data_IF_474759830655
#
_entry.id   IF_474759830655
#
_cell.length_a   1.000
_cell.length_b   1.000
_cell.length_c   1.000
_cell.angle_alpha   90.00
_cell.angle_beta   90.00
_cell.angle_gamma   90.00
#
_symmetry.space_group_name_H-M   'P 1'
#
loop_
_entity.id
_entity.type
_entity.pdbx_description
1 polymer ?
#
# COMPACT_ATOMS: atom_id res chain seq x y z
N UNK A 1 12.32 -33.88 70.55
CA UNK A 1 11.35 -33.95 69.68
C UNK A 1 11.83 -32.95 68.95
N UNK A 2 12.16 -33.65 67.61
CA UNK A 2 12.85 -32.61 66.24
C UNK A 2 11.60 -32.23 65.51
N UNK A 3 11.60 -30.52 65.27
CA UNK A 3 10.52 -29.97 64.54
C UNK A 3 11.60 -29.97 62.87
N UNK A 4 11.03 -30.55 61.95
CA UNK A 4 11.18 -30.65 60.31
C UNK A 4 10.67 -29.25 59.84
N UNK A 5 11.34 -27.97 59.31
CA UNK A 5 11.27 -27.05 58.38
C UNK A 5 11.17 -27.30 57.31
N UNK A 6 9.97 -27.77 56.33
CA UNK A 6 9.90 -27.99 54.82
C UNK A 6 10.17 -26.69 54.24
N UNK A 7 11.41 -26.16 53.93
CA UNK A 7 11.20 -24.96 53.25
C UNK A 7 10.66 -24.82 51.29
N UNK A 8 9.42 -24.85 51.28
CA UNK A 8 9.00 -24.27 50.24
C UNK A 8 8.81 -23.34 49.04
N UNK A 9 10.27 -24.00 47.97
CA UNK A 9 11.01 -22.50 47.10
C UNK A 9 9.48 -22.96 46.16
N UNK A 10 9.04 -21.29 45.72
CA UNK A 10 8.28 -20.91 44.48
C UNK A 10 9.18 -21.32 43.25
N UNK A 11 8.46 -21.91 42.54
CA UNK A 11 9.18 -22.12 41.07
C UNK A 11 8.37 -20.33 40.39
N UNK A 12 9.10 -19.28 40.17
CA UNK A 12 8.81 -18.22 39.36
C UNK A 12 8.71 -18.74 37.90
N UNK A 13 7.73 -18.90 37.50
CA UNK A 13 7.41 -19.21 35.87
C UNK A 13 7.90 -18.08 34.91
N UNK A 14 9.02 -18.21 34.31
CA UNK A 14 8.92 -17.53 33.76
C UNK A 14 8.64 -17.42 31.97
N UNK A 15 7.87 -16.50 32.14
CA UNK A 15 6.67 -16.57 30.41
C UNK A 15 7.91 -15.77 29.50
N UNK A 16 8.52 -16.49 28.67
CA UNK A 16 8.99 -15.98 27.71
C UNK A 16 7.78 -15.83 27.07
N UNK A 17 7.51 -14.17 26.94
CA UNK A 17 6.66 -13.84 25.44
C UNK A 17 7.80 -13.88 24.04
N UNK A 18 7.41 -15.11 23.09
CA UNK A 18 7.93 -14.82 21.96
C UNK A 18 7.70 -13.31 21.86
N UNK A 19 8.61 -13.57 20.76
CA UNK A 19 8.66 -11.78 20.27
C UNK A 19 7.44 -11.56 18.57
N UNK A 20 6.39 -10.52 19.41
CA UNK A 20 5.66 -10.44 17.75
C UNK A 20 6.14 -10.09 17.14
N UNK A 21 6.20 -10.89 15.70
CA UNK A 21 6.28 -10.48 14.67
C UNK A 21 5.83 -9.29 14.48
N UNK A 22 6.50 -8.08 13.44
CA UNK A 22 5.53 -7.23 13.04
C UNK A 22 4.24 -7.51 11.84
N UNK A 23 3.09 -7.51 12.06
CA UNK A 23 2.43 -8.00 10.98
C UNK A 23 2.81 -6.68 9.76
N UNK A 24 3.22 -7.92 8.94
CA UNK A 24 3.73 -7.00 7.90
C UNK A 24 2.88 -6.69 6.37
N UNK A 25 2.52 -6.39 5.30
CA UNK A 25 1.99 -5.86 4.49
C UNK A 25 3.01 -5.74 3.04
N UNK A 26 2.91 -6.38 2.04
CA UNK A 26 3.44 -6.04 0.90
C UNK A 26 2.39 -6.23 -0.58
N UNK A 27 3.03 -5.30 -1.65
CA UNK A 27 2.37 -5.34 -2.65
C UNK A 27 2.59 -5.99 -3.91
N UNK A 28 2.50 -6.01 -5.11
CA UNK A 28 3.25 -6.02 -6.28
C UNK A 28 1.81 -5.55 -7.63
N UNK A 29 2.46 -4.55 -8.19
CA UNK A 29 1.25 -3.87 -9.13
C UNK A 29 1.91 -4.13 -10.51
N UNK A 30 1.07 -5.14 -11.32
CA UNK A 30 1.60 -4.87 -12.50
C UNK A 30 1.08 -3.85 -13.33
N UNK A 31 2.00 -3.42 -14.25
CA UNK A 31 1.62 -2.31 -15.31
C UNK A 31 1.86 -3.21 -16.66
N UNK A 32 0.35 -3.49 -17.39
CA UNK A 32 0.40 -4.02 -18.65
C UNK A 32 1.20 -3.38 -19.61
N UNK A 33 1.74 -4.37 -20.71
CA UNK A 33 2.14 -3.77 -22.26
C UNK A 33 1.11 -3.54 -22.89
N UNK A 34 0.80 -2.49 -23.49
CA UNK A 34 -0.23 -2.16 -24.21
C UNK A 34 -0.13 -1.64 -25.40
N UNK A 35 -0.93 -2.78 -26.36
CA UNK A 35 -0.28 -2.52 -27.87
C UNK A 35 -1.41 -1.22 -28.25
N UNK A 36 -0.70 0.11 -28.26
CA UNK A 36 -1.30 1.18 -28.54
C UNK A 36 -0.76 2.67 -29.49
N UNK A 37 -1.20 3.03 -30.35
CA UNK A 37 0.08 3.86 -31.54
C UNK A 37 1.09 5.20 -30.55
N UNK A 38 0.28 5.10 -29.60
CA UNK A 38 0.97 6.24 -28.65
C UNK A 38 1.42 5.74 -27.07
N UNK A 39 1.86 5.35 -26.47
CA UNK A 39 2.17 5.04 -25.59
C UNK A 39 2.56 6.12 -24.17
N UNK A 40 1.81 6.19 -23.20
CA UNK A 40 2.55 6.81 -22.09
C UNK A 40 2.27 5.91 -20.97
N UNK A 41 3.09 6.32 -20.15
CA UNK A 41 3.40 5.03 -18.80
C UNK A 41 2.20 5.96 -18.29
N UNK A 42 1.33 5.06 -17.43
CA UNK A 42 0.34 4.89 -16.50
C UNK A 42 0.70 6.35 -15.12
N UNK A 43 -0.02 6.98 -14.47
CA UNK A 43 -0.11 7.42 -13.76
C UNK A 43 -0.83 6.74 -12.83
N UNK A 44 -0.28 6.34 -11.19
CA UNK A 44 -0.65 5.13 -10.27
C UNK A 44 -0.98 6.09 -9.33
N UNK A 45 -1.87 5.27 -8.67
CA UNK A 45 -2.08 5.62 -7.28
C UNK A 45 -2.45 4.47 -6.17
N UNK A 46 -1.85 4.03 -4.79
CA UNK A 46 -2.30 2.61 -4.39
C UNK A 46 -2.34 3.60 -3.25
N UNK A 47 -3.14 2.84 -2.12
CA UNK A 47 -3.89 3.15 -1.25
C UNK A 47 -4.69 2.37 -0.53
N UNK A 48 -5.05 2.44 1.33
CA UNK A 48 -5.58 1.32 1.70
C UNK A 48 -6.90 2.29 2.91
N UNK A 49 -7.54 2.02 2.29
CA UNK A 49 -9.31 2.80 2.94
C UNK A 49 -10.02 2.05 4.28
N UNK A 50 -10.62 2.01 4.76
CA UNK A 50 -11.08 1.57 5.79
C UNK A 50 -12.57 1.21 5.62
N UNK A 51 -13.82 0.69 5.63
CA UNK A 51 -15.23 0.18 5.15
C UNK A 51 -15.78 1.38 5.12
N UNK A 52 -15.61 2.70 5.51
CA UNK A 52 -16.30 4.24 5.65
C UNK A 52 -15.78 4.79 3.99
N UNK A 53 -15.00 3.84 3.59
CA UNK A 53 -13.82 4.65 2.24
C UNK A 53 -13.11 5.51 2.71
N UNK A 54 -12.60 5.93 4.14
CA UNK A 54 -11.86 7.19 4.44
C UNK A 54 -10.74 6.26 4.06
N UNK A 55 -9.28 7.16 3.64
CA UNK A 55 -8.02 6.51 3.68
C UNK A 55 -7.42 6.75 4.87
N UNK A 56 -6.72 5.16 4.77
CA UNK A 56 -6.09 5.11 6.36
C UNK A 56 -4.64 5.42 5.81
N UNK A 57 -4.10 4.91 4.45
CA UNK A 57 -2.52 5.07 4.03
C UNK A 57 -2.71 5.70 2.92
N UNK A 58 -1.91 6.40 2.10
CA UNK A 58 -1.48 6.10 0.94
C UNK A 58 0.14 5.70 1.06
N UNK A 59 -0.32 4.68 -0.21
CA UNK A 59 0.62 3.47 0.01
C UNK A 59 2.06 3.84 -1.58
N UNK A 60 1.44 4.35 -2.44
CA UNK A 60 2.42 4.98 -3.45
C UNK A 60 1.29 5.95 -4.40
N UNK A 61 2.25 6.74 -5.24
CA UNK A 61 1.53 7.66 -5.74
C UNK A 61 2.90 8.29 -7.29
N UNK A 62 2.87 7.18 -8.27
CA UNK A 62 4.03 7.47 -9.23
C UNK A 62 3.01 8.22 -10.28
N UNK A 63 4.13 9.36 -10.81
CA UNK A 63 3.61 10.67 -11.50
C UNK A 63 4.86 11.14 -12.23
N UNK A 64 4.23 11.42 -13.00
CA UNK A 64 5.68 12.30 -14.16
C UNK A 64 6.55 12.91 -12.91
N UNK A 65 7.61 13.09 -12.05
CA UNK A 65 8.19 13.50 -11.28
C UNK A 65 9.51 14.73 -11.95
N UNK A 66 9.53 14.77 -13.63
CA UNK A 66 10.68 15.65 -13.78
C UNK A 66 10.07 17.08 -13.38
N UNK A 67 11.29 17.44 -13.08
CA UNK A 67 11.47 19.38 -12.98
C UNK A 67 11.51 19.50 -14.25
N UNK A 68 11.41 20.53 -15.40
CA UNK A 68 11.89 21.08 -16.46
C UNK A 68 12.31 22.46 -15.70
N UNK A 69 13.17 22.81 -16.23
CA UNK A 69 13.96 24.25 -16.05
C UNK A 69 13.17 25.42 -15.86
N UNK A 70 11.95 25.41 -16.46
CA UNK A 70 11.08 26.28 -16.29
C UNK A 70 10.00 26.00 -15.78
N UNK A 71 9.63 25.01 -15.31
CA UNK A 71 8.69 24.79 -14.03
C UNK A 71 9.11 24.24 -12.81
N UNK A 72 9.39 24.90 -11.82
CA UNK A 72 9.83 24.14 -10.58
C UNK A 72 9.04 23.23 -9.74
N UNK A 73 7.66 23.57 -10.19
CA UNK A 73 6.38 22.55 -9.93
C UNK A 73 6.34 21.23 -9.82
N UNK A 74 6.97 21.16 -11.32
CA UNK A 74 6.84 19.78 -11.90
C UNK A 74 5.64 19.99 -12.55
N UNK A 75 5.36 19.92 -14.01
CA UNK A 75 4.50 19.77 -14.90
C UNK A 75 3.27 18.38 -14.48
N UNK A 76 4.02 17.29 -13.85
CA UNK A 76 3.34 15.84 -13.89
C UNK A 76 2.24 16.08 -12.92
N UNK A 77 2.17 17.18 -11.59
CA UNK A 77 1.51 17.16 -10.15
C UNK A 77 0.08 17.67 -11.17
N UNK A 78 0.09 18.62 -11.79
CA UNK A 78 -1.12 18.80 -12.65
C UNK A 78 -2.16 17.82 -13.00
N UNK A 79 -1.50 17.03 -13.35
CA UNK A 79 -2.45 15.59 -13.89
C UNK A 79 -2.66 14.59 -12.60
N UNK A 80 -2.57 15.00 -11.46
CA UNK A 80 -3.09 13.84 -10.24
C UNK A 80 -4.22 13.68 -9.95
N UNK A 81 -5.03 15.22 -10.66
CA UNK A 81 -6.48 14.92 -10.55
C UNK A 81 -7.24 14.08 -11.67
N UNK A 82 -6.08 13.25 -12.09
CA UNK A 82 -6.91 12.04 -13.37
C UNK A 82 -6.93 10.77 -12.83
N UNK A 83 -6.42 10.90 -11.69
CA UNK A 83 -6.23 9.56 -10.30
C UNK A 83 -7.67 9.86 -9.61
N UNK A 84 -8.74 9.97 -10.71
CA UNK A 84 -10.20 10.89 -10.17
C UNK A 84 -10.12 10.17 -8.26
N UNK A 85 -10.26 8.59 -8.06
CA UNK A 85 -11.33 8.42 -7.16
C UNK A 85 -9.56 8.81 -6.00
N UNK A 86 -8.62 8.45 -5.75
CA UNK A 86 -7.30 9.12 -5.30
C UNK A 86 -7.75 10.38 -4.89
N UNK A 87 -7.47 11.06 -5.71
CA UNK A 87 -7.80 12.58 -5.84
C UNK A 87 -8.84 13.28 -4.58
N UNK A 88 -9.93 12.37 -4.96
CA UNK A 88 -11.12 12.56 -4.04
C UNK A 88 -11.28 12.56 -3.14
N UNK A 89 -10.95 11.27 -2.57
CA UNK A 89 -10.88 10.47 -1.49
C UNK A 89 -9.30 11.49 -0.63
N UNK A 90 -8.26 12.08 -1.26
CA UNK A 90 -7.21 12.34 -0.29
C UNK A 90 -6.16 12.72 -1.01
N UNK A 91 -6.03 12.96 -2.15
CA UNK A 91 -5.05 13.56 -2.94
C UNK A 91 -5.03 15.28 -3.34
N UNK A 92 -5.65 15.65 -2.96
CA UNK A 92 -6.28 17.04 -3.20
C UNK A 92 -5.64 17.63 -1.98
N UNK A 93 -5.51 16.88 -0.83
CA UNK A 93 -5.09 17.79 0.77
C UNK A 93 -4.15 17.26 0.99
N UNK A 94 -3.13 16.58 0.37
CA UNK A 94 -1.94 15.99 0.33
C UNK A 94 -0.71 16.70 -0.31
N UNK A 95 0.64 17.46 0.22
CA UNK A 95 1.66 17.94 -0.72
C UNK A 95 2.32 16.83 -1.32
N UNK A 96 2.38 16.67 -2.47
CA UNK A 96 3.61 15.76 -2.96
C UNK A 96 4.89 16.86 -3.37
N UNK A 97 6.14 16.03 -2.93
CA UNK A 97 6.33 14.56 -2.97
C UNK A 97 5.97 14.12 -1.21
N UNK A 98 5.56 13.04 -1.32
CA UNK A 98 5.87 12.56 -0.32
C UNK A 98 6.94 11.33 -0.26
N UNK A 99 7.75 11.34 1.37
CA UNK A 99 8.55 10.46 1.16
C UNK A 99 8.13 9.49 1.38
N UNK A 100 8.87 8.33 0.69
CA UNK A 100 8.65 7.17 0.76
C UNK A 100 7.13 6.38 -0.16
N UNK A 101 6.64 7.19 -0.55
CA UNK A 101 5.55 7.38 -0.77
C UNK A 101 5.34 7.88 -2.70
N UNK A 102 6.22 8.15 -2.86
CA UNK A 102 6.14 8.64 -4.64
C UNK A 102 6.97 8.70 -5.41
N UNK A 103 7.05 8.65 -6.35
CA UNK A 103 7.96 7.72 -7.40
C UNK A 103 7.67 8.34 -8.89
N UNK A 104 8.49 8.23 -10.15
CA UNK A 104 8.48 8.49 -11.32
C UNK A 104 7.18 6.92 -11.85
N UNK A 105 6.88 7.48 -12.85
CA UNK A 105 5.93 6.26 -13.47
C UNK A 105 6.57 5.11 -13.53
N UNK A 106 5.97 4.20 -13.70
CA UNK A 106 6.77 3.14 -14.26
C UNK A 106 6.94 2.36 -15.31
N UNK A 107 7.24 1.77 -16.02
CA UNK A 107 7.11 0.88 -17.43
C UNK A 107 6.90 -0.40 -17.19
N UNK A 108 5.93 -0.69 -18.45
CA UNK A 108 5.40 -2.48 -18.33
C UNK A 108 5.74 -3.26 -17.73
N UNK A 109 5.36 -4.08 -17.02
CA UNK A 109 5.96 -5.00 -15.70
C UNK A 109 5.19 -4.73 -14.63
N UNK A 110 6.00 -5.81 -13.61
CA UNK A 110 5.74 -6.04 -11.90
C UNK A 110 6.59 -5.13 -10.92
N UNK A 111 6.01 -4.42 -10.30
CA UNK A 111 6.54 -3.26 -9.86
C UNK A 111 6.23 -3.99 -7.85
N UNK A 112 7.14 -4.43 -7.36
CA UNK A 112 7.01 -4.44 -5.62
C UNK A 112 6.74 -3.22 -5.28
N UNK A 113 5.73 -3.46 -3.77
CA UNK A 113 5.85 -2.25 -2.87
C UNK A 113 5.81 -2.79 -1.67
N UNK A 114 6.76 -2.38 -1.00
CA UNK A 114 6.74 -3.03 0.45
C UNK A 114 6.03 -1.49 1.61
N UNK A 115 5.05 -1.57 2.17
CA UNK A 115 4.34 -0.73 2.80
C UNK A 115 5.51 -0.52 4.31
N UNK A 116 5.70 1.01 4.54
CA UNK A 116 6.35 1.42 6.05
C UNK A 116 5.87 0.72 6.77
N UNK A 117 6.46 0.02 7.78
CA UNK A 117 6.27 -0.42 9.30
C UNK A 117 4.96 1.45 9.60
N UNK A 118 5.65 2.49 9.28
CA UNK A 118 4.90 3.61 9.85
C UNK A 118 3.57 4.05 9.29
N UNK A 119 3.08 3.09 7.85
CA UNK A 119 1.87 2.74 6.82
C UNK A 119 0.96 2.30 8.17
N UNK A 120 1.47 0.96 8.10
CA UNK A 120 1.00 -0.24 8.90
C UNK A 120 0.29 -0.29 10.68
N UNK A 121 1.45 0.90 11.02
CA UNK A 121 1.04 0.90 12.74
C UNK A 121 -0.01 1.75 12.74
N UNK A 122 -0.49 2.84 11.44
CA UNK A 122 -1.47 3.40 11.99
C UNK A 122 -3.04 2.69 11.59
N UNK A 123 -2.87 1.00 10.65
CA UNK A 123 -3.83 0.44 10.81
C UNK A 123 -4.58 -0.36 12.29
N UNK A 124 -5.59 0.17 12.47
CA UNK A 124 -6.36 -1.08 13.64
C UNK A 124 -6.89 -2.37 12.86
N UNK A 125 -7.09 -2.76 14.23
CA UNK A 125 -7.78 -4.06 14.13
C UNK A 125 -8.80 -3.81 13.17
N UNK A 126 -9.42 -4.41 11.79
CA UNK A 126 -10.49 -4.12 11.28
C UNK A 126 -10.46 -4.36 9.38
N UNK A 127 -11.70 -4.51 8.66
CA UNK A 127 -12.03 -4.60 7.36
C UNK A 127 -11.78 -3.50 6.89
N UNK A 128 -10.39 -3.44 5.64
CA UNK A 128 -9.59 -2.71 4.57
C UNK A 128 -9.91 -3.07 3.11
N UNK A 129 -9.66 -2.41 2.38
CA UNK A 129 -9.23 -2.51 0.93
C UNK A 129 -8.41 -2.29 0.79
N UNK A 130 -7.09 -2.59 -0.12
CA UNK A 130 -5.97 -2.23 -0.88
C UNK A 130 -6.65 -1.65 -2.29
N UNK A 131 -6.64 -0.48 -2.46
CA UNK A 131 -7.20 0.02 -3.73
C UNK A 131 -5.99 0.41 -4.79
N UNK A 132 -6.09 0.14 -5.92
CA UNK A 132 -5.33 0.90 -7.06
C UNK A 132 -5.82 1.27 -8.49
N UNK A 133 -5.25 2.65 -8.66
CA UNK A 133 -5.94 3.64 -9.51
C UNK A 133 -4.79 3.69 -10.43
N UNK A 134 -4.88 3.42 -12.01
CA UNK A 134 -4.22 3.89 -13.19
C UNK A 134 -4.50 5.17 -13.71
N UNK A 135 -4.19 6.09 -14.46
CA UNK A 135 -4.78 6.99 -15.66
C UNK A 135 -3.70 6.98 -16.12
N UNK A 136 -3.95 6.78 -17.54
CA UNK A 136 -2.82 7.18 -18.48
C UNK A 136 -3.23 8.37 -19.18
N UNK A 137 -2.43 9.06 -20.30
CA UNK A 137 -2.71 10.20 -21.04
C UNK A 137 -3.23 9.46 -22.02
N UNK A 138 -3.88 9.86 -23.05
CA UNK A 138 -4.91 9.58 -24.12
C UNK A 138 -5.01 8.12 -23.89
N UNK A 139 -5.75 7.96 -22.99
CA UNK A 139 -5.69 6.59 -22.67
C UNK A 139 -6.84 6.43 -21.60
N UNK A 140 -7.13 5.31 -20.79
CA UNK A 140 -7.93 4.83 -20.33
C UNK A 140 -7.62 4.92 -18.40
N UNK A 141 -9.04 4.99 -17.76
CA UNK A 141 -8.76 4.98 -16.26
C UNK A 141 -8.73 3.52 -15.95
N UNK A 142 -8.41 2.99 -15.00
CA UNK A 142 -9.13 2.02 -14.03
C UNK A 142 -8.74 1.63 -12.55
N UNK A 143 -9.66 0.78 -11.89
CA UNK A 143 -9.39 0.96 -10.39
C UNK A 143 -9.69 -0.67 -10.39
N UNK A 144 -9.02 -1.09 -9.19
CA UNK A 144 -8.87 -2.40 -8.47
C UNK A 144 -8.67 -2.62 -7.48
N UNK A 145 -9.35 -3.12 -6.54
CA UNK A 145 -10.17 -3.31 -5.48
C UNK A 145 -9.43 -4.74 -4.17
N UNK A 146 -8.97 -4.75 -3.51
CA UNK A 146 -8.86 -6.17 -2.97
C UNK A 146 -9.03 -6.01 -1.66
N UNK A 147 -9.84 -6.74 -0.96
CA UNK A 147 -10.17 -6.67 0.52
C UNK A 147 -9.86 -7.30 1.62
N UNK A 148 -9.35 -7.15 2.64
CA UNK A 148 -8.77 -7.38 3.59
C UNK A 148 -9.50 -7.49 4.65
N UNK A 149 -8.35 -8.07 6.04
CA UNK A 149 -8.59 -8.11 7.11
C UNK A 149 -7.17 -7.53 7.64
N UNK A 150 -7.30 -6.72 8.58
CA UNK A 150 -5.81 -6.62 9.95
C UNK A 150 -6.20 -6.43 11.34
N UNK A 151 -5.06 -6.94 12.01
CA UNK A 151 -3.75 -7.56 11.30
C UNK A 151 -4.28 -9.19 10.78
N UNK A 152 -3.50 -9.74 10.20
CA UNK A 152 -3.73 -11.15 9.51
C UNK A 152 -3.69 -11.87 10.51
N UNK A 153 -4.71 -13.18 10.49
CA UNK A 153 -4.73 -13.92 11.49
C UNK A 153 -3.52 -14.76 10.71
N UNK A 154 -3.35 -15.58 9.85
CA UNK A 154 -2.44 -16.01 9.15
C UNK A 154 -1.30 -15.62 7.75
N UNK A 155 -0.18 -15.69 7.37
CA UNK A 155 0.16 -15.55 5.87
C UNK A 155 -1.33 -15.42 4.77
N UNK A 156 -1.29 -14.80 4.08
CA UNK A 156 -2.53 -14.54 3.17
C UNK A 156 -1.68 -14.23 2.22
N UNK A 157 -1.98 -14.15 0.92
CA UNK A 157 -1.80 -13.89 -0.74
C UNK A 157 -2.50 -13.56 -1.50
N UNK A 158 -3.48 -12.32 -1.77
CA UNK A 158 -4.55 -12.08 -2.05
C UNK A 158 -4.32 -11.28 -3.53
N UNK A 159 -5.14 -12.05 -4.80
CA UNK A 159 -4.94 -10.65 -5.47
C UNK A 159 -6.05 -10.32 -6.53
N UNK A 160 -5.93 -9.53 -7.26
CA UNK A 160 -7.16 -9.20 -8.02
C UNK A 160 -6.68 -8.34 -9.44
N UNK A 161 -7.53 -8.37 -10.65
CA UNK A 161 -6.66 -8.21 -11.84
C UNK A 161 -7.74 -7.12 -12.64
N UNK A 162 -6.77 -6.15 -12.99
CA UNK A 162 -7.44 -5.22 -14.22
C UNK A 162 -7.65 -5.70 -15.86
N UNK A 163 -8.19 -5.05 -15.87
CA UNK A 163 -8.52 -5.43 -17.76
C UNK A 163 -8.04 -4.81 -19.48
N UNK A 164 -7.63 -3.46 -18.55
CA UNK A 164 -7.06 -2.07 -19.52
C UNK A 164 -6.06 -1.73 -18.96
N UNK A 165 -6.07 -0.47 -17.84
CA UNK A 165 -4.50 -0.14 -17.66
C UNK A 165 -3.83 -0.84 -16.61
N UNK A 166 -4.59 -1.66 -15.77
CA UNK A 166 -3.94 -2.54 -14.68
C UNK A 166 -3.76 -4.06 -15.25
N UNK A 167 -2.50 -4.66 -14.91
CA UNK A 167 -2.52 -5.97 -15.01
C UNK A 167 -2.95 -6.62 -13.49
N UNK A 168 -2.19 -7.93 -12.92
CA UNK A 168 -2.37 -8.41 -11.90
C UNK A 168 -1.64 -7.70 -10.62
N UNK A 169 -2.66 -7.48 -9.52
CA UNK A 169 -2.34 -6.96 -8.45
C UNK A 169 -2.56 -8.06 -7.55
N UNK A 170 -1.34 -8.11 -6.50
CA UNK A 170 -0.88 -9.02 -5.58
C UNK A 170 -0.86 -8.24 -4.68
N UNK A 171 -1.52 -8.99 -3.21
CA UNK A 171 -1.65 -8.38 -1.87
C UNK A 171 -1.10 -9.52 -0.82
N UNK A 172 0.24 -9.53 -0.13
CA UNK A 172 1.04 -10.48 0.51
C UNK A 172 0.86 -9.84 2.69
N UNK A 173 0.18 -10.07 3.16
CA UNK A 173 -0.30 -10.32 4.31
C UNK A 173 0.62 -10.88 5.25
N UNK A 174 1.28 -10.63 6.12
CA UNK A 174 1.96 -11.60 7.19
C UNK A 174 1.87 -11.17 8.27
N UNK A 175 1.68 -11.98 9.38
CA UNK A 175 0.98 -12.13 10.83
C UNK A 175 1.92 -11.60 11.99
#
# INVERSE_FOLDING_TARGET
VQVRYSLAVPALAALFGAPALAAGLAANIEVPRLNTSEYHRPYVAAWIERADNSVAATVAVWYDVRTRTNNPEGEGTKWLKDLRQWWRRTGRDLEVPIDGVTGATKPAGKHPITLADAATAKLTPGAYKFVVEAAREVGGREVVTIPFQWPPAKADLQSASGSSELGEIKLELKP
#
